data_IF_036948679422
#
_entry.id   IF_036948679422
#
_cell.length_a   1.000
_cell.length_b   1.000
_cell.length_c   1.000
_cell.angle_alpha   90.00
_cell.angle_beta   90.00
_cell.angle_gamma   90.00
#
_symmetry.space_group_name_H-M   'P 1'
#
loop_
_entity.id
_entity.type
_entity.pdbx_description
1 polymer ?
#
# COMPACT_ATOMS: atom_id res chain seq x y z
N UNK A 1 -17.87 -29.20 2.44
CA UNK A 1 -16.93 -29.14 1.29
C UNK A 1 -17.16 -27.77 0.57
N UNK A 2 -15.97 -26.72 0.90
CA UNK A 2 -16.31 -25.49 0.79
C UNK A 2 -16.27 -25.29 -0.79
N UNK A 3 -16.70 -24.99 -1.85
CA UNK A 3 -16.68 -24.79 -3.08
C UNK A 3 -16.98 -23.38 -3.67
N UNK A 4 -16.19 -22.65 -2.89
CA UNK A 4 -16.50 -21.31 -4.06
C UNK A 4 -14.49 -20.29 -3.70
N UNK A 5 -13.95 -20.93 -4.91
CA UNK A 5 -13.06 -20.68 -5.28
C UNK A 5 -13.42 -20.24 -6.92
N UNK A 6 -14.20 -19.34 -7.29
CA UNK A 6 -13.65 -18.82 -8.36
C UNK A 6 -12.13 -18.68 -9.22
N UNK A 7 -12.16 -19.44 -10.04
CA UNK A 7 -10.70 -19.52 -10.20
C UNK A 7 -10.50 -18.55 -11.15
N UNK A 8 -9.82 -17.52 -10.47
CA UNK A 8 -9.90 -16.33 -11.40
C UNK A 8 -8.68 -15.78 -12.80
N UNK A 9 -8.38 -17.40 -12.93
CA UNK A 9 -7.23 -17.63 -14.11
C UNK A 9 -8.17 -18.19 -15.06
N UNK A 10 -9.35 -18.70 -15.10
CA UNK A 10 -10.45 -19.00 -16.08
C UNK A 10 -11.39 -18.57 -16.25
N UNK A 11 -11.49 -17.88 -17.52
CA UNK A 11 -12.91 -16.91 -18.12
C UNK A 11 -12.53 -15.94 -18.73
N UNK A 12 -13.00 -15.27 -18.77
CA UNK A 12 -12.64 -13.60 -19.89
C UNK A 12 -12.17 -12.67 -18.61
N UNK A 13 -10.88 -12.54 -19.51
CA UNK A 13 -9.48 -12.22 -18.34
C UNK A 13 -10.61 -10.28 -17.98
N UNK A 14 -10.95 -9.57 -18.99
CA UNK A 14 -11.98 -8.35 -19.18
C UNK A 14 -12.35 -8.34 -17.83
N UNK A 15 -13.82 -9.40 -17.76
CA UNK A 15 -14.44 -9.75 -16.65
C UNK A 15 -13.97 -9.68 -14.88
N UNK A 16 -12.78 -10.25 -15.19
CA UNK A 16 -12.11 -10.74 -14.01
C UNK A 16 -11.11 -9.62 -13.53
N UNK A 17 -10.86 -8.95 -14.53
CA UNK A 17 -10.33 -7.57 -14.27
C UNK A 17 -11.11 -6.34 -14.06
N UNK A 18 -12.09 -6.15 -14.54
CA UNK A 18 -13.06 -5.08 -13.90
C UNK A 18 -13.56 -5.40 -11.92
N UNK A 19 -13.83 -7.16 -12.23
CA UNK A 19 -14.27 -7.21 -10.82
C UNK A 19 -13.16 -7.01 -9.39
N UNK A 20 -11.89 -7.32 -10.04
CA UNK A 20 -10.86 -6.65 -8.89
C UNK A 20 -10.82 -5.32 -8.69
N UNK A 21 -10.51 -4.91 -10.59
CA UNK A 21 -9.91 -3.90 -10.12
C UNK A 21 -10.98 -2.47 -9.51
N UNK A 22 -12.66 -2.92 -9.43
CA UNK A 22 -13.22 -1.63 -9.21
C UNK A 22 -13.83 -1.63 -7.65
N UNK A 23 -13.26 -2.85 -6.54
CA UNK A 23 -13.02 -2.41 -5.33
C UNK A 23 -11.91 -2.01 -5.06
N UNK A 24 -11.18 -2.35 -5.74
CA UNK A 24 -9.57 -1.54 -5.74
C UNK A 24 -9.80 0.16 -5.78
N UNK A 25 -10.76 0.66 -6.84
CA UNK A 25 -10.58 1.93 -7.53
C UNK A 25 -11.26 2.80 -6.18
N UNK A 26 -12.32 2.13 -6.03
CA UNK A 26 -13.61 2.41 -5.15
C UNK A 26 -12.87 2.81 -3.29
N UNK A 27 -11.99 1.84 -3.00
CA UNK A 27 -11.26 1.77 -1.53
C UNK A 27 -10.21 3.17 -2.08
N UNK A 28 -10.01 3.49 -2.89
CA UNK A 28 -8.75 4.08 -3.17
C UNK A 28 -9.18 5.83 -3.14
N UNK A 29 -10.50 5.99 -3.84
CA UNK A 29 -11.25 7.33 -3.85
C UNK A 29 -11.88 7.26 -2.49
N UNK A 30 -12.28 6.29 -1.91
CA UNK A 30 -12.64 6.18 -0.50
C UNK A 30 -11.68 7.30 0.28
N UNK A 31 -10.57 6.66 0.32
CA UNK A 31 -9.22 6.83 1.14
C UNK A 31 -8.61 8.20 1.04
N UNK A 32 -8.90 8.97 -0.08
CA UNK A 32 -8.64 10.39 -0.64
C UNK A 32 -9.44 11.06 -0.50
N UNK A 33 -10.99 10.46 -0.61
CA UNK A 33 -12.00 11.38 0.00
C UNK A 33 -12.29 11.65 1.70
N UNK A 34 -11.74 10.93 2.37
CA UNK A 34 -11.07 10.81 3.80
C UNK A 34 -10.26 11.80 4.12
N UNK A 35 -9.03 11.76 3.35
CA UNK A 35 -8.00 12.72 3.70
C UNK A 35 -8.33 14.03 3.05
N UNK A 36 -9.44 14.54 2.11
CA UNK A 36 -10.35 15.84 1.84
C UNK A 36 -10.97 16.18 3.08
N UNK A 37 -11.55 14.94 3.97
CA UNK A 37 -12.55 15.11 4.83
C UNK A 37 -12.27 15.89 5.98
N UNK A 38 -10.77 15.54 6.88
CA UNK A 38 -10.02 15.60 7.85
C UNK A 38 -9.10 16.57 7.69
N UNK A 39 -8.99 16.88 6.39
CA UNK A 39 -8.62 18.60 5.82
C UNK A 39 -9.72 19.48 5.89
N UNK A 40 -10.65 19.34 5.81
CA UNK A 40 -11.91 20.47 5.94
C UNK A 40 -12.18 20.51 7.42
N UNK A 41 -11.84 18.91 7.92
CA UNK A 41 -12.82 19.52 9.60
C UNK A 41 -11.33 19.59 10.52
N UNK A 42 -10.14 19.65 10.06
CA UNK A 42 -9.19 20.72 11.23
C UNK A 42 -9.24 21.93 10.27
N UNK A 43 -9.66 22.69 9.05
CA UNK A 43 -9.62 23.81 8.40
C UNK A 43 -11.01 24.05 9.25
N UNK A 44 -11.95 23.88 9.71
CA UNK A 44 -13.10 24.46 10.40
C UNK A 44 -12.68 25.14 12.31
N UNK A 45 -10.88 24.41 12.88
CA UNK A 45 -10.37 24.93 13.84
C UNK A 45 -9.57 26.16 13.54
N UNK A 46 -9.41 26.35 12.84
CA UNK A 46 -8.91 27.70 11.73
C UNK A 46 -8.02 27.82 10.82
N UNK A 47 -7.82 28.63 10.13
CA UNK A 47 -6.35 28.87 9.06
C UNK A 47 -4.75 28.67 9.62
N UNK A 48 -4.23 28.55 10.79
CA UNK A 48 -3.52 28.33 11.05
C UNK A 48 -3.43 26.82 11.23
N UNK A 49 -4.24 26.03 11.82
CA UNK A 49 -4.19 24.30 11.65
C UNK A 49 -4.55 23.84 10.40
N UNK A 50 -5.17 24.43 9.35
CA UNK A 50 -4.57 24.09 7.83
C UNK A 50 -3.28 24.39 7.31
N UNK A 51 -2.87 25.21 7.44
CA UNK A 51 -1.16 25.71 7.24
C UNK A 51 -0.46 24.53 8.12
N UNK A 52 -0.97 24.18 9.27
CA UNK A 52 0.04 23.18 10.04
C UNK A 52 -0.25 21.75 9.81
N UNK A 53 -1.17 21.10 9.29
CA UNK A 53 -1.40 20.56 8.53
C UNK A 53 -1.35 19.81 7.16
N UNK A 54 -0.98 21.03 6.35
CA UNK A 54 -0.56 21.32 5.19
C UNK A 54 1.16 20.91 5.39
N UNK A 55 1.70 21.80 6.04
CA UNK A 55 3.34 21.91 6.05
C UNK A 55 3.47 20.35 6.89
N UNK A 56 2.91 19.44 8.36
CA UNK A 56 3.43 18.37 8.36
C UNK A 56 2.69 16.95 7.61
N UNK A 57 1.49 17.49 6.66
CA UNK A 57 1.52 16.38 5.57
C UNK A 57 2.49 16.06 4.88
N UNK A 58 3.59 17.38 4.26
CA UNK A 58 4.10 17.28 3.77
C UNK A 58 5.43 15.76 4.06
N UNK A 59 5.82 16.41 5.75
CA UNK A 59 6.64 16.15 6.55
C UNK A 59 5.91 14.05 6.75
N UNK A 60 4.85 14.27 6.39
CA UNK A 60 4.14 12.35 7.04
C UNK A 60 3.78 11.94 5.36
N UNK A 61 4.25 12.24 4.42
CA UNK A 61 4.06 12.22 2.93
C UNK A 61 5.92 11.57 2.23
N UNK A 62 6.26 12.45 3.32
CA UNK A 62 7.76 11.73 3.13
C UNK A 62 8.97 10.48 3.63
N UNK A 63 7.88 11.04 4.87
CA UNK A 63 8.50 9.31 5.69
C UNK A 63 7.50 8.07 5.11
N UNK A 64 6.04 8.22 4.58
CA UNK A 64 4.95 7.57 3.75
C UNK A 64 6.01 6.76 2.43
N UNK A 65 6.42 7.89 1.54
CA UNK A 65 6.74 7.83 0.43
C UNK A 65 7.92 6.69 0.24
N UNK A 66 9.19 6.86 1.66
CA UNK A 66 9.82 5.93 2.08
C UNK A 66 9.43 4.19 2.72
N UNK A 67 8.64 4.23 3.17
CA UNK A 67 8.17 3.04 3.64
C UNK A 67 7.24 2.46 2.19
N UNK A 68 6.73 3.28 1.07
CA UNK A 68 6.38 2.92 0.13
C UNK A 68 7.86 1.89 -0.83
N UNK A 69 8.81 2.52 -0.85
CA UNK A 69 9.64 2.50 -1.85
C UNK A 69 10.59 1.14 -1.25
N UNK A 70 10.32 1.00 -0.22
CA UNK A 70 11.45 -0.41 0.66
C UNK A 70 9.87 -1.70 0.24
N UNK A 71 8.65 -1.15 1.11
CA UNK A 71 7.65 -2.37 0.22
C UNK A 71 7.54 -2.79 -1.17
N UNK A 72 7.90 -1.59 -2.25
CA UNK A 72 7.63 -2.08 -3.56
C UNK A 72 8.94 -2.56 -3.98
N UNK A 73 10.12 -2.36 -3.36
CA UNK A 73 10.97 -3.17 -3.89
C UNK A 73 11.52 -4.12 -3.50
N UNK A 74 10.73 -4.63 -2.21
CA UNK A 74 10.08 -5.42 -1.72
C UNK A 74 9.53 -7.11 -2.55
N UNK A 75 8.56 -6.41 -2.83
CA UNK A 75 7.64 -7.49 -4.07
C UNK A 75 8.19 -7.30 -5.30
N UNK A 76 9.09 -6.25 -5.75
CA UNK A 76 9.23 -6.24 -6.95
C UNK A 76 10.36 -7.81 -6.95
N UNK A 77 11.16 -7.61 -5.71
CA UNK A 77 12.27 -8.75 -5.61
C UNK A 77 11.43 -10.46 -5.68
N UNK A 78 10.46 -10.24 -4.69
CA UNK A 78 9.76 -11.78 -4.36
C UNK A 78 9.56 -11.86 -5.66
N UNK A 79 8.68 -11.11 -6.69
CA UNK A 79 7.51 -11.10 -7.73
C UNK A 79 8.56 -12.17 -8.67
N UNK A 80 9.90 -11.39 -9.13
CA UNK A 80 11.13 -12.08 -9.75
C UNK A 80 11.64 -13.46 -9.52
N UNK A 81 11.50 -13.83 -7.81
CA UNK A 81 12.28 -14.92 -7.08
C UNK A 81 11.13 -15.83 -7.82
N UNK A 82 9.80 -15.49 -7.13
CA UNK A 82 8.33 -16.32 -7.57
C UNK A 82 8.80 -16.79 -8.96
N UNK A 83 8.46 -16.13 -9.93
CA UNK A 83 8.76 -15.99 -11.44
C UNK A 83 9.50 -17.05 -12.29
N UNK A 84 11.11 -17.36 -11.14
CA UNK A 84 11.95 -18.04 -11.23
C UNK A 84 11.86 -19.49 -10.69
N UNK A 85 10.63 -19.62 -10.02
CA UNK A 85 10.57 -20.50 -9.42
C UNK A 85 11.49 -21.16 -8.68
N UNK A 86 11.89 -20.54 -7.60
CA UNK A 86 12.99 -20.17 -6.84
C UNK A 86 12.14 -20.22 -5.34
N UNK A 87 11.22 -21.27 -4.94
CA UNK A 87 10.52 -20.68 -3.88
C UNK A 87 11.32 -20.56 -2.43
N UNK A 88 12.27 -21.40 -2.00
CA UNK A 88 13.03 -21.27 -0.83
C UNK A 88 14.09 -19.69 -1.07
N UNK A 89 14.25 -19.31 -2.27
CA UNK A 89 15.14 -17.99 -2.34
C UNK A 89 14.05 -16.81 -2.21
N UNK A 90 12.75 -17.52 -2.32
CA UNK A 90 11.52 -16.14 -2.42
C UNK A 90 11.17 -16.12 -0.61
N UNK A 91 10.93 -17.10 0.20
CA UNK A 91 11.09 -16.86 1.22
C UNK A 91 12.09 -16.94 1.94
N UNK A 92 13.36 -17.09 1.82
CA UNK A 92 14.23 -16.07 2.69
C UNK A 92 14.47 -14.38 2.23
N UNK A 93 13.84 -13.68 1.18
CA UNK A 93 14.29 -12.46 0.54
C UNK A 93 12.95 -11.69 1.15
N UNK A 94 11.80 -12.28 1.16
CA UNK A 94 10.42 -11.84 1.94
C UNK A 94 11.26 -11.73 3.67
N UNK A 95 11.39 -13.00 4.20
CA UNK A 95 12.21 -12.81 5.52
C UNK A 95 12.82 -11.44 5.70
N UNK A 96 13.83 -11.40 4.74
CA UNK A 96 15.10 -10.31 4.70
C UNK A 96 14.05 -9.10 4.60
N UNK A 97 13.54 -8.91 3.81
CA UNK A 97 12.71 -8.09 3.69
C UNK A 97 11.72 -7.48 4.35
N UNK A 98 11.00 -8.24 5.57
CA UNK A 98 10.63 -8.14 6.48
C UNK A 98 11.25 -7.43 7.86
N UNK A 99 12.53 -8.04 8.02
CA UNK A 99 13.69 -7.24 9.19
C UNK A 99 13.75 -6.22 8.99
N UNK A 100 14.16 -5.82 7.39
CA UNK A 100 14.78 -4.59 6.78
C UNK A 100 13.62 -3.49 6.85
N UNK A 101 12.04 -3.86 6.63
CA UNK A 101 11.25 -2.82 7.17
C UNK A 101 10.55 -2.88 8.41
N UNK A 102 10.91 -3.41 9.62
CA UNK A 102 10.87 -3.12 10.61
C UNK A 102 12.57 -2.53 11.18
N UNK A 103 13.74 -2.75 10.85
CA UNK A 103 14.02 -1.53 10.99
C UNK A 103 14.51 -0.42 10.70
N UNK A 104 13.63 -0.02 9.13
CA UNK A 104 13.20 0.92 9.14
C UNK A 104 12.11 1.73 9.53
N UNK A 105 10.67 0.94 9.52
CA UNK A 105 10.08 1.14 10.27
C UNK A 105 10.20 2.04 11.84
N UNK A 106 11.36 1.05 12.71
CA UNK A 106 11.86 1.86 13.78
C UNK A 106 12.52 2.99 13.58
N UNK A 107 13.42 3.18 12.47
CA UNK A 107 14.29 3.92 12.82
C UNK A 107 13.64 5.70 11.95
N UNK A 108 12.02 4.85 11.34
CA UNK A 108 11.43 6.57 11.11
C UNK A 108 10.47 6.82 11.92
N UNK A 109 10.15 6.03 13.10
CA UNK A 109 9.57 6.35 14.56
C UNK A 109 9.91 6.97 15.62
N UNK A 110 11.78 6.69 15.53
CA UNK A 110 12.45 7.61 16.10
C UNK A 110 12.56 9.17 15.52
#
# INVERSE_FOLDING_TARGET
MTKDKRDLTEGSIVRNLWYLALPMIVGNLLQDALNIVDMIFVGRIGADAIAAVGMGGILLYMTFVLSIGISTGTVAMVARFIGAQKHDAAEHVAMQSLILGIFCSVGLAV
#
